data_IF_106531086881
#
_entry.id   IF_106531086881
#
_cell.length_a   1.000
_cell.length_b   1.000
_cell.length_c   1.000
_cell.angle_alpha   90.00
_cell.angle_beta   90.00
_cell.angle_gamma   90.00
#
_symmetry.space_group_name_H-M   'P 1'
#
loop_
_entity.id
_entity.type
_entity.pdbx_description
1 polymer ?
#
# COMPACT_ATOMS: atom_id res chain seq x y z
N UNK A 1 4.57 40.13 -12.51
CA UNK A 1 5.52 38.73 -11.66
C UNK A 1 4.94 37.44 -12.69
N UNK A 2 6.88 36.92 -12.08
CA UNK A 2 7.07 36.27 -13.08
C UNK A 2 6.72 34.81 -13.58
N UNK A 3 6.98 34.29 -14.31
CA UNK A 3 6.39 32.81 -15.10
C UNK A 3 6.93 31.43 -14.54
N UNK A 4 6.27 30.57 -14.51
CA UNK A 4 6.18 29.15 -14.34
C UNK A 4 7.64 28.89 -14.24
N UNK A 5 7.57 27.74 -13.47
CA UNK A 5 9.06 26.57 -13.21
C UNK A 5 8.79 25.34 -13.64
N UNK A 6 9.31 24.94 -15.49
CA UNK A 6 9.19 23.93 -16.10
C UNK A 6 9.57 22.85 -15.17
N UNK A 7 8.71 21.60 -14.82
CA UNK A 7 9.25 20.82 -14.00
C UNK A 7 10.07 19.22 -14.55
N UNK A 8 10.53 19.36 -15.60
CA UNK A 8 10.65 18.18 -16.47
C UNK A 8 12.16 17.99 -16.95
N UNK A 9 13.07 19.07 -16.40
CA UNK A 9 14.40 17.99 -16.53
C UNK A 9 14.90 17.61 -15.17
N UNK A 10 15.27 16.34 -15.46
CA UNK A 10 15.82 15.29 -14.27
C UNK A 10 17.53 15.68 -14.86
N UNK A 11 18.33 16.18 -13.54
CA UNK A 11 19.85 16.46 -14.25
C UNK A 11 20.28 14.89 -14.62
N UNK A 12 21.27 15.05 -15.65
CA UNK A 12 21.93 13.68 -16.21
C UNK A 12 23.21 13.25 -14.83
N UNK A 13 22.69 11.85 -14.96
CA UNK A 13 23.92 11.23 -13.71
C UNK A 13 24.82 11.05 -14.63
N UNK A 14 26.15 11.30 -13.98
CA UNK A 14 27.71 11.27 -15.24
C UNK A 14 28.06 10.13 -14.83
N UNK A 15 27.27 8.70 -15.37
CA UNK A 15 28.09 7.05 -14.57
C UNK A 15 29.58 7.33 -15.84
N UNK A 16 30.25 6.88 -14.44
CA UNK A 16 31.97 6.86 -14.33
C UNK A 16 32.44 5.66 -14.56
N UNK A 17 32.03 4.83 -15.97
CA UNK A 17 32.53 3.43 -15.88
C UNK A 17 34.23 3.01 -15.67
N UNK A 18 34.52 2.52 -14.83
CA UNK A 18 35.87 1.75 -14.83
C UNK A 18 36.33 0.34 -14.65
N UNK A 19 36.54 0.37 -15.88
CA UNK A 19 37.07 -1.42 -16.97
C UNK A 19 37.74 -1.51 -15.98
N UNK A 20 37.03 -2.28 -14.49
CA UNK A 20 38.62 -3.30 -14.39
C UNK A 20 37.92 -4.99 -14.46
N UNK A 21 38.56 -5.58 -15.23
CA UNK A 21 38.38 -7.09 -15.21
C UNK A 21 39.26 -7.54 -14.44
N UNK A 22 38.36 -8.21 -13.77
CA UNK A 22 38.82 -9.90 -12.70
C UNK A 22 38.59 -10.96 -13.30
N UNK A 23 38.71 -12.26 -13.53
CA UNK A 23 38.21 -13.65 -13.78
C UNK A 23 38.03 -13.98 -12.09
N UNK A 24 37.14 -14.72 -12.11
CA UNK A 24 37.37 -16.75 -11.86
C UNK A 24 36.03 -16.53 -10.99
N UNK A 25 35.34 -17.65 -11.69
CA UNK A 25 34.59 -18.28 -10.81
C UNK A 25 33.08 -18.08 -10.65
N UNK A 26 31.68 -18.42 -11.81
CA UNK A 26 30.53 -18.19 -12.02
C UNK A 26 29.90 -19.60 -10.91
N UNK A 27 30.35 -19.21 -9.81
CA UNK A 27 29.02 -20.17 -8.76
C UNK A 27 27.85 -19.84 -9.11
N UNK A 28 27.06 -20.60 -9.61
CA UNK A 28 25.46 -20.21 -9.74
C UNK A 28 25.01 -20.08 -8.71
N UNK A 29 25.33 -18.62 -8.31
CA UNK A 29 23.77 -18.21 -7.26
C UNK A 29 22.67 -17.94 -7.54
N UNK A 30 21.70 -18.96 -7.80
CA UNK A 30 20.49 -18.55 -8.17
C UNK A 30 19.97 -17.67 -6.85
N UNK A 31 20.06 -16.35 -6.69
CA UNK A 31 19.14 -15.03 -6.45
C UNK A 31 18.31 -15.42 -6.84
N UNK A 32 16.92 -15.78 -5.86
CA UNK A 32 15.59 -16.06 -6.39
C UNK A 32 14.77 -14.58 -6.26
N UNK A 33 15.42 -13.90 -7.33
CA UNK A 33 14.47 -12.70 -7.39
C UNK A 33 13.18 -12.84 -7.57
N UNK A 34 12.41 -14.06 -7.12
CA UNK A 34 10.64 -13.98 -7.09
C UNK A 34 10.69 -12.45 -6.79
N UNK A 35 9.90 -11.84 -8.26
CA UNK A 35 9.08 -10.39 -7.75
C UNK A 35 7.88 -11.03 -6.67
N UNK A 36 7.66 -10.40 -5.79
CA UNK A 36 6.68 -10.94 -4.71
C UNK A 36 5.22 -11.03 -5.37
N UNK A 37 4.47 -11.45 -6.26
CA UNK A 37 3.38 -11.24 -6.84
C UNK A 37 2.33 -11.51 -5.71
N UNK A 38 1.34 -10.55 -5.70
CA UNK A 38 0.37 -10.48 -4.44
C UNK A 38 -0.44 -11.62 -4.59
N UNK A 39 -0.74 -12.57 -4.06
CA UNK A 39 -1.49 -13.56 -3.95
C UNK A 39 -2.93 -12.89 -4.21
N UNK A 40 -3.62 -14.59 -4.68
CA UNK A 40 -4.91 -14.44 -4.81
C UNK A 40 -5.68 -13.46 -3.72
N UNK A 41 -5.66 -13.66 -2.74
CA UNK A 41 -6.16 -12.98 -1.80
C UNK A 41 -5.94 -11.76 -1.47
N UNK A 42 -4.89 -11.24 -1.65
CA UNK A 42 -4.63 -10.23 -1.34
C UNK A 42 -4.95 -9.16 -2.83
N UNK A 43 -4.93 -9.93 -4.22
CA UNK A 43 -6.10 -9.86 -5.15
C UNK A 43 -7.29 -8.89 -4.87
N UNK A 44 -8.14 -10.07 -4.55
CA UNK A 44 -9.12 -10.07 -3.97
C UNK A 44 -9.66 -9.14 -2.79
N UNK A 45 -9.20 -8.83 -1.89
CA UNK A 45 -9.35 -7.84 -0.91
C UNK A 45 -8.83 -6.25 -2.21
N UNK A 46 -7.80 -6.24 -2.48
CA UNK A 46 -7.71 -5.29 -3.65
C UNK A 46 -9.20 -4.84 -4.01
N UNK A 47 -9.58 -5.62 -4.90
CA UNK A 47 -10.52 -5.70 -5.78
C UNK A 47 -12.10 -5.11 -4.99
N UNK A 48 -12.35 -5.30 -3.97
CA UNK A 48 -13.11 -4.65 -2.82
C UNK A 48 -12.86 -3.66 -1.91
N UNK A 49 -11.55 -3.40 -1.99
CA UNK A 49 -11.22 -1.75 -1.10
C UNK A 49 -10.37 -1.04 -1.28
N UNK A 50 -9.59 -1.56 -2.26
CA UNK A 50 -8.54 -0.61 -2.83
C UNK A 50 -9.37 0.82 -3.22
N UNK A 51 -8.78 2.21 -2.66
CA UNK A 51 -8.50 3.27 -3.40
C UNK A 51 -9.02 3.39 -5.10
N UNK A 52 -9.58 3.69 -5.55
CA UNK A 52 -9.58 4.34 -6.54
C UNK A 52 -8.23 5.60 -7.20
N UNK A 53 -8.01 6.47 -5.96
CA UNK A 53 -6.79 7.03 -5.93
C UNK A 53 -5.43 6.58 -6.05
N UNK A 54 -5.67 5.50 -5.75
CA UNK A 54 -4.06 4.29 -5.74
C UNK A 54 -3.61 4.37 -6.88
N UNK A 55 -2.34 4.24 -7.33
CA UNK A 55 -1.36 4.15 -8.49
C UNK A 55 -1.92 2.82 -8.57
N UNK A 56 -2.31 2.10 -10.36
CA UNK A 56 -2.78 0.90 -10.16
C UNK A 56 -4.17 0.26 -10.06
N UNK A 57 -5.06 1.20 -9.40
CA UNK A 57 -5.88 0.82 -8.66
C UNK A 57 -7.39 1.81 -9.34
N UNK A 58 -7.23 2.25 -10.03
CA UNK A 58 -7.60 3.57 -10.86
C UNK A 58 -9.06 2.43 -11.66
N UNK A 59 -9.10 1.24 -12.25
CA UNK A 59 -9.93 0.86 -12.92
C UNK A 59 -10.85 -0.11 -11.93
N UNK A 60 -10.23 -0.43 -10.97
CA UNK A 60 -10.58 -1.51 -9.82
C UNK A 60 -11.19 -1.09 -8.69
N UNK A 61 -10.23 0.27 -8.11
CA UNK A 61 -11.01 0.73 -6.93
C UNK A 61 -12.25 1.23 -6.44
N UNK A 62 -13.04 0.86 -5.22
CA UNK A 62 -13.96 1.36 -5.18
C UNK A 62 -13.85 2.92 -4.06
N UNK A 63 -14.90 3.70 -3.97
CA UNK A 63 -15.17 4.66 -3.42
C UNK A 63 -15.76 4.03 -1.92
N UNK A 64 -15.52 5.07 -0.87
CA UNK A 64 -16.50 4.82 0.54
C UNK A 64 -17.43 4.55 0.29
N UNK A 65 -18.03 5.00 -0.41
CA UNK A 65 -19.82 5.34 -0.67
C UNK A 65 -20.25 4.19 -1.32
N UNK A 66 -19.18 3.54 -2.66
CA UNK A 66 -19.97 2.25 -2.99
C UNK A 66 -19.38 0.96 -2.49
N UNK A 67 -18.62 1.12 -1.54
CA UNK A 67 -17.89 -0.22 -1.16
C UNK A 67 -19.01 -1.32 -0.21
N UNK A 68 -18.62 -2.68 -0.90
CA UNK A 68 -19.66 -3.54 -0.10
C UNK A 68 -18.71 -3.58 1.26
N UNK A 69 -19.20 -3.30 2.51
CA UNK A 69 -18.44 -3.27 3.29
C UNK A 69 -18.33 -5.15 3.81
N UNK A 70 -19.23 -5.61 4.48
CA UNK A 70 -19.05 -6.85 4.74
C UNK A 70 -18.13 -8.08 3.95
N UNK A 71 -18.19 -7.59 2.16
CA UNK A 71 -17.56 -8.02 1.47
C UNK A 71 -15.55 -7.44 1.51
N UNK A 72 -16.00 -6.56 1.51
CA UNK A 72 -14.64 -5.99 1.63
C UNK A 72 -13.75 -6.71 2.72
N UNK A 73 -14.53 -6.28 4.06
CA UNK A 73 -13.74 -6.78 5.35
C UNK A 73 -13.42 -8.66 5.38
N UNK A 74 -14.50 -8.96 5.02
CA UNK A 74 -14.67 -10.60 4.62
C UNK A 74 -13.21 -11.20 3.76
N UNK A 75 -12.85 -10.12 2.97
CA UNK A 75 -12.05 -10.31 1.64
C UNK A 75 -11.01 -10.03 2.28
N UNK A 76 -10.59 -9.05 2.77
CA UNK A 76 -9.66 -8.51 3.62
C UNK A 76 -8.70 -8.91 4.86
N UNK A 77 -9.74 -9.92 5.87
CA UNK A 77 -9.28 -10.23 6.57
C UNK A 77 -9.01 -11.79 6.52
N UNK A 78 -9.05 -12.29 5.28
CA UNK A 78 -8.85 -13.59 4.46
C UNK A 78 -7.10 -13.42 4.18
N UNK A 79 -7.29 -12.11 3.60
CA UNK A 79 -5.70 -11.67 2.72
C UNK A 79 -4.93 -11.11 3.77
N UNK A 80 -5.32 -10.75 5.13
CA UNK A 80 -4.36 -10.84 6.96
C UNK A 80 -4.25 -11.48 6.96
N UNK A 81 -5.04 -12.41 6.92
CA UNK A 81 -4.56 -14.02 7.61
C UNK A 81 -3.66 -15.26 7.03
N UNK A 82 -3.62 -14.57 5.32
CA UNK A 82 -3.10 -16.02 4.64
C UNK A 82 -1.75 -15.21 4.39
N UNK A 83 -1.27 -13.46 4.41
CA UNK A 83 -0.26 -12.83 4.28
C UNK A 83 -0.41 -12.05 5.15
N UNK A 84 0.24 -12.40 6.49
CA UNK A 84 0.28 -11.07 7.72
C UNK A 84 1.19 -9.68 7.57
N UNK A 85 2.03 -9.87 7.07
CA UNK A 85 2.80 -8.35 6.59
C UNK A 85 2.93 -8.01 5.59
N UNK A 86 1.18 -8.22 4.84
CA UNK A 86 0.94 -7.45 3.42
C UNK A 86 0.57 -6.14 4.22
N UNK A 87 1.49 -5.10 4.21
CA UNK A 87 0.95 -3.97 4.06
C UNK A 87 -0.24 -3.30 3.72
N UNK A 88 -0.34 -3.46 2.14
CA UNK A 88 -1.77 -3.32 1.63
C UNK A 88 -2.80 -3.52 2.47
N UNK A 89 -3.10 -4.99 2.43
CA UNK A 89 -4.06 -5.99 3.21
C UNK A 89 -4.15 -5.15 4.21
N UNK A 90 -3.64 -4.77 5.52
CA UNK A 90 -4.24 -3.87 6.25
C UNK A 90 -4.02 -2.28 5.86
N UNK A 91 -3.91 -1.90 4.81
CA UNK A 91 -4.51 -0.49 5.14
C UNK A 91 -6.12 -0.28 4.08
N UNK A 92 -6.28 -1.44 3.60
CA UNK A 92 -7.65 -1.58 2.68
C UNK A 92 -8.21 -2.01 3.96
N UNK A 93 -8.33 -3.24 4.85
CA UNK A 93 -8.73 -3.60 5.89
C UNK A 93 -9.15 -2.37 6.94
N UNK A 94 -8.47 -1.86 7.42
CA UNK A 94 -8.29 -0.89 7.98
C UNK A 94 -9.53 0.55 7.00
N UNK A 95 -9.40 0.83 6.30
CA UNK A 95 -10.57 1.45 5.63
C UNK A 95 -11.40 0.74 5.51
N UNK A 96 -11.70 -0.11 5.42
CA UNK A 96 -13.13 -0.82 5.08
C UNK A 96 -13.93 -0.80 6.80
N UNK A 97 -13.14 -1.37 7.65
CA UNK A 97 -13.66 -0.96 9.06
C UNK A 97 -13.72 0.13 9.42
N UNK A 98 -12.89 1.25 9.04
CA UNK A 98 -13.45 2.37 9.73
C UNK A 98 -14.77 2.86 8.87
N UNK A 99 -14.81 3.08 7.76
CA UNK A 99 -16.00 2.81 7.21
C UNK A 99 -17.53 2.43 7.33
N UNK A 100 -17.52 0.92 8.19
CA UNK A 100 -18.15 0.07 8.97
C UNK A 100 -18.66 0.90 10.00
N UNK A 101 -17.82 1.74 10.25
CA UNK A 101 -17.88 2.28 11.66
C UNK A 101 -17.36 1.22 13.07
N UNK A 102 -15.68 0.80 12.64
CA UNK A 102 -15.25 -0.17 13.90
C UNK A 102 -14.14 0.43 13.94
N UNK A 103 -13.89 1.63 14.45
CA UNK A 103 -12.75 2.32 14.82
C UNK A 103 -11.51 1.89 15.53
N UNK A 104 -11.66 1.04 16.75
CA UNK A 104 -10.94 0.21 17.19
C UNK A 104 -10.34 -0.89 16.67
N UNK A 105 -10.65 -1.63 16.12
CA UNK A 105 -10.25 -2.56 14.78
C UNK A 105 -9.21 -1.54 14.03
N UNK A 106 -10.05 -1.05 13.26
CA UNK A 106 -9.40 0.33 11.90
C UNK A 106 -8.05 0.33 12.32
N UNK A 107 -8.01 1.21 14.07
CA UNK A 107 -6.90 1.76 14.35
C UNK A 107 -5.64 0.81 14.35
N UNK A 108 -5.62 -0.33 14.61
CA UNK A 108 -4.71 -1.18 14.80
C UNK A 108 -3.78 -1.83 13.23
N UNK A 109 -4.68 -2.01 12.34
CA UNK A 109 -4.53 -1.95 11.05
C UNK A 109 -3.82 -0.89 10.12
N UNK A 110 -4.65 0.39 10.18
CA UNK A 110 -4.00 1.45 9.74
C UNK A 110 -2.83 1.74 10.53
N UNK A 111 -2.60 1.61 11.37
CA UNK A 111 -1.22 2.40 12.19
C UNK A 111 -0.50 1.44 11.99
N UNK A 112 -0.76 0.10 11.68
CA UNK A 112 0.83 -0.98 10.94
C UNK A 112 1.21 -0.57 10.08
N UNK A 113 -0.12 -0.21 8.99
CA UNK A 113 0.62 -0.08 7.64
C UNK A 113 0.97 1.31 7.64
N UNK A 114 0.49 2.61 8.22
CA UNK A 114 0.74 4.21 8.51
C UNK A 114 2.35 3.80 8.70
N UNK A 115 2.98 3.21 9.46
CA UNK A 115 4.19 2.98 10.08
C UNK A 115 5.42 2.61 9.47
N UNK A 116 4.95 1.54 8.19
CA UNK A 116 5.26 1.11 7.31
C UNK A 116 5.21 2.01 5.54
N UNK A 117 4.94 3.40 5.92
CA UNK A 117 4.66 4.39 4.76
C UNK A 117 3.59 4.01 3.64
N UNK A 118 2.70 3.31 4.02
CA UNK A 118 1.56 3.59 3.23
C UNK A 118 0.60 4.50 3.25
N UNK A 119 0.55 4.90 2.02
CA UNK A 119 -0.60 6.72 2.00
C UNK A 119 -1.41 6.79 2.13
N UNK A 120 -2.75 5.55 1.95
CA UNK A 120 -3.82 5.02 1.98
C UNK A 120 -4.05 5.04 3.71
N UNK A 121 -3.20 4.53 4.13
CA UNK A 121 -3.14 4.03 5.66
C UNK A 121 -3.09 5.37 6.42
N UNK A 122 -1.79 6.36 6.21
CA UNK A 122 -1.60 7.34 6.80
C UNK A 122 -2.80 8.64 6.63
N UNK A 123 -3.23 8.36 5.41
CA UNK A 123 -4.27 9.71 5.39
C UNK A 123 -5.57 9.34 5.77
N UNK A 124 -5.98 7.75 5.90
CA UNK A 124 -7.41 7.74 6.91
C UNK A 124 -7.25 7.39 7.77
N UNK A 125 -5.78 7.23 8.76
CA UNK A 125 -5.37 7.38 10.06
C UNK A 125 -5.48 8.86 10.23
N UNK A 126 -5.06 9.23 9.85
CA UNK A 126 -5.18 10.85 9.79
C UNK A 126 -6.53 11.51 10.30
N UNK A 127 -7.24 11.63 8.88
CA UNK A 127 -8.99 11.39 9.19
C UNK A 127 -9.46 11.02 10.38
N UNK A 128 -9.40 9.63 10.56
CA UNK A 128 -9.99 9.02 11.97
C UNK A 128 -9.71 9.43 13.00
N UNK A 129 -8.41 10.20 13.41
CA UNK A 129 -7.67 11.09 14.59
C UNK A 129 -8.45 11.94 14.69
N UNK A 130 -8.91 13.17 13.78
CA UNK A 130 -9.23 14.11 13.53
C UNK A 130 -10.61 14.08 14.25
N UNK A 131 -11.55 13.46 14.33
CA UNK A 131 -12.74 12.91 14.35
C UNK A 131 -12.81 12.14 15.83
N UNK A 132 -11.96 11.98 16.54
CA UNK A 132 -11.52 11.26 17.52
C UNK A 132 -11.75 10.17 17.66
N UNK A 133 -11.42 9.17 16.72
CA UNK A 133 -11.97 7.46 16.77
C UNK A 133 -10.55 7.04 16.88
N UNK A 134 -10.81 5.67 17.55
CA UNK A 134 -9.25 4.94 18.09
C UNK A 134 -8.61 5.65 19.51
N UNK A 135 -8.65 6.49 19.47
CA UNK A 135 -8.46 6.97 21.43
C UNK A 135 -9.04 6.64 22.35
N UNK A 136 -8.06 6.36 23.32
CA UNK A 136 -9.05 6.38 24.92
C UNK A 136 -8.92 7.55 25.12
N UNK A 137 -10.08 8.32 25.94
CA UNK A 137 -9.75 9.25 26.33
C UNK A 137 -10.30 9.26 28.05
#
# INVERSE_FOLDING_TARGET
MAMGKNWTEKPAVKENRKTGRLLAGFGAFVILTGAAQAGPALDNCASQAASPFESGYEDIGVTLRDMNLPNAISACDIAVSQEPEAIQAHAWLGRALWNDNQPERAFEHLRFAAEAGNLLAMTTLGNMLIDGDGVEV
#
